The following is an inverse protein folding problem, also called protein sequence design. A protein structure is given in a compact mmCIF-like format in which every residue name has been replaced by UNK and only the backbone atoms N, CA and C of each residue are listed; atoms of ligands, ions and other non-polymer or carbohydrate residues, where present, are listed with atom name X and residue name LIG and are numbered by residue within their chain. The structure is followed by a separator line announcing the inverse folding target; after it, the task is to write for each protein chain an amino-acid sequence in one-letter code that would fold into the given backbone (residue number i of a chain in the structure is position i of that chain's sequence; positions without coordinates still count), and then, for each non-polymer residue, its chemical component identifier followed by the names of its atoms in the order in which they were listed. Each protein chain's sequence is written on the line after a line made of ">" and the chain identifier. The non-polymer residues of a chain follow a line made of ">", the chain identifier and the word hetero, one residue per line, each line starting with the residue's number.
data_IF_577441584519
#
_entry.id   IF_577441584519
#
_cell.length_a   1.000
_cell.length_b   1.000
_cell.length_c   1.000
_cell.angle_alpha   90.00
_cell.angle_beta   90.00
_cell.angle_gamma   90.00
#
_symmetry.space_group_name_H-M   'P 1'
#
loop_
_entity.id
_entity.type
_entity.pdbx_description
1 polymer ?
#
# COMPACT_ATOMS: atom_id res chain seq x y z
N UNK A 1 6.17 21.63 -38.05
CA UNK A 1 7.03 20.94 -37.11
C UNK A 1 7.20 20.80 -35.42
N UNK A 2 6.17 21.67 -35.05
CA UNK A 2 5.72 21.02 -33.27
C UNK A 2 5.12 20.10 -33.47
N UNK A 3 3.82 19.68 -34.67
CA UNK A 3 3.00 19.00 -34.51
C UNK A 3 3.77 17.20 -35.01
N UNK A 4 5.03 17.21 -36.35
CA UNK A 4 5.94 16.04 -36.44
C UNK A 4 6.24 15.46 -35.44
N UNK A 5 7.16 16.40 -34.67
CA UNK A 5 8.03 15.69 -33.34
C UNK A 5 6.80 15.15 -32.34
N UNK A 6 5.58 15.08 -32.42
CA UNK A 6 4.50 14.92 -31.71
C UNK A 6 4.22 13.45 -31.94
N UNK A 7 3.78 13.32 -33.76
CA UNK A 7 3.56 11.93 -33.95
C UNK A 7 4.66 10.68 -33.85
N UNK A 8 6.42 11.77 -34.26
CA UNK A 8 7.32 10.80 -34.45
C UNK A 8 7.49 10.30 -32.59
N UNK A 9 7.22 10.99 -31.96
CA UNK A 9 7.30 10.95 -30.17
C UNK A 9 5.94 9.88 -29.72
N UNK A 10 5.03 9.83 -30.35
CA UNK A 10 4.24 8.54 -30.55
C UNK A 10 4.21 7.90 -30.73
N UNK A 11 4.59 7.73 -32.26
CA UNK A 11 5.16 6.44 -32.35
C UNK A 11 6.94 5.67 -32.28
N UNK A 12 7.60 6.24 -31.75
CA UNK A 12 8.33 5.81 -30.89
C UNK A 12 8.00 4.97 -29.35
N UNK A 13 7.13 5.53 -29.00
CA UNK A 13 6.15 5.55 -27.91
C UNK A 13 5.48 4.01 -27.75
N UNK A 14 4.74 3.93 -28.93
CA UNK A 14 4.15 2.81 -29.65
C UNK A 14 4.94 1.26 -29.45
N UNK A 15 6.01 1.84 -30.10
CA UNK A 15 7.42 0.65 -30.19
C UNK A 15 7.73 0.22 -29.14
N UNK A 16 8.24 1.23 -28.06
CA UNK A 16 8.36 0.92 -27.00
C UNK A 16 7.47 -0.47 -26.36
N UNK A 17 6.32 0.41 -26.01
CA UNK A 17 5.26 -0.75 -25.41
C UNK A 17 5.26 -1.75 -26.63
N UNK A 18 5.44 -1.87 -27.80
CA UNK A 18 5.42 -3.42 -28.45
C UNK A 18 7.06 -3.82 -28.20
N UNK A 19 7.80 -3.41 -27.60
CA UNK A 19 8.90 -3.64 -27.18
C UNK A 19 8.71 -4.33 -26.09
N UNK A 20 8.00 -4.13 -24.82
CA UNK A 20 8.12 -4.41 -23.62
C UNK A 20 6.86 -5.55 -23.21
N UNK A 21 5.62 -5.36 -24.14
CA UNK A 21 4.70 -6.52 -24.12
C UNK A 21 5.48 -7.42 -24.75
N UNK A 22 6.54 -7.59 -25.62
CA UNK A 22 7.08 -8.51 -26.28
C UNK A 22 7.94 -9.31 -25.25
N UNK A 23 8.65 -8.30 -24.34
CA UNK A 23 9.89 -8.65 -23.45
C UNK A 23 9.10 -9.74 -22.66
N UNK A 24 7.89 -9.09 -22.13
CA UNK A 24 6.64 -9.49 -20.93
C UNK A 24 6.25 -11.31 -20.85
N UNK A 25 6.14 -11.18 -22.33
CA UNK A 25 5.39 -12.36 -23.15
C UNK A 25 6.81 -13.62 -23.08
N UNK A 26 8.13 -13.10 -23.45
CA UNK A 26 9.48 -13.63 -23.09
C UNK A 26 9.76 -14.31 -21.81
N UNK A 27 9.42 -13.30 -20.93
CA UNK A 27 9.81 -13.37 -19.57
C UNK A 27 8.74 -14.13 -18.97
N UNK A 28 7.71 -14.32 -19.08
CA UNK A 28 6.50 -15.25 -18.26
C UNK A 28 7.24 -16.68 -18.38
N UNK A 29 7.48 -17.29 -19.24
CA UNK A 29 8.44 -18.04 -19.71
C UNK A 29 9.76 -18.45 -18.84
N UNK A 30 10.48 -17.65 -17.65
CA UNK A 30 11.84 -17.85 -17.23
C UNK A 30 11.12 -17.16 -15.65
N UNK A 31 10.43 -17.20 -15.31
CA UNK A 31 10.25 -16.55 -13.97
C UNK A 31 9.38 -17.12 -13.04
N UNK A 32 10.79 -18.44 -12.57
CA UNK A 32 9.96 -19.69 -11.23
C UNK A 32 9.95 -18.61 -10.24
N UNK A 33 10.19 -17.54 -10.26
CA UNK A 33 9.48 -16.70 -8.60
C UNK A 33 8.16 -16.11 -8.78
N UNK A 34 7.50 -15.82 -9.56
CA UNK A 34 6.00 -15.18 -9.82
C UNK A 34 4.89 -16.62 -9.69
N UNK A 35 5.48 -17.54 -9.95
CA UNK A 35 5.08 -19.11 -9.90
C UNK A 35 4.36 -19.30 -8.30
N UNK A 36 4.99 -19.10 -7.27
CA UNK A 36 5.06 -19.65 -6.19
C UNK A 36 3.34 -18.75 -5.34
N UNK A 37 3.03 -17.83 -6.18
CA UNK A 37 1.92 -17.36 -5.67
C UNK A 37 0.57 -17.83 -5.93
N UNK A 38 0.63 -18.51 -7.63
CA UNK A 38 -0.54 -18.48 -8.42
C UNK A 38 -0.73 -20.05 -8.69
N UNK A 39 0.34 -20.84 -8.48
CA UNK A 39 0.56 -22.04 -9.34
C UNK A 39 -1.15 -22.50 -8.89
N UNK A 40 -1.81 -22.99 -7.72
CA UNK A 40 -2.83 -23.70 -7.24
C UNK A 40 -3.63 -22.79 -5.92
N UNK A 41 -4.66 -22.67 -6.57
CA UNK A 41 -5.72 -22.72 -5.23
C UNK A 41 -4.77 -23.22 -3.76
N UNK A 42 -5.34 -22.75 -2.21
CA UNK A 42 -4.94 -23.98 -1.34
C UNK A 42 -6.07 -24.40 -1.00
N UNK A 43 -6.01 -25.77 -0.39
CA UNK A 43 -7.55 -26.23 -0.21
C UNK A 43 -7.52 -25.81 1.36
N UNK A 44 -9.15 -25.57 1.12
CA UNK A 44 -9.73 -24.86 2.47
C UNK A 44 -8.90 -25.36 3.78
N UNK A 45 -9.30 -26.45 3.92
CA UNK A 45 -7.99 -26.91 5.69
C UNK A 45 -7.02 -26.56 6.01
N UNK A 46 -5.94 -25.87 4.20
CA UNK A 46 -4.98 -25.25 5.15
C UNK A 46 -5.27 -24.07 5.11
N UNK A 47 -6.10 -23.16 4.62
CA UNK A 47 -6.45 -22.12 4.82
C UNK A 47 -7.56 -21.71 5.74
N UNK A 48 -7.89 -22.79 6.74
CA UNK A 48 -8.97 -23.05 7.91
C UNK A 48 -7.16 -23.32 9.12
N UNK A 49 -6.92 -23.97 8.45
CA UNK A 49 -5.48 -24.46 9.56
C UNK A 49 -4.67 -23.20 9.74
N UNK A 50 -4.71 -22.14 9.08
CA UNK A 50 -3.78 -21.25 9.44
C UNK A 50 -4.61 -19.61 9.89
N UNK A 51 -5.43 -20.13 9.90
CA UNK A 51 -6.08 -19.23 10.84
C UNK A 51 -6.69 -19.37 12.16
N UNK A 52 -5.96 -18.12 13.29
CA UNK A 52 -6.76 -17.98 14.25
C UNK A 52 -8.41 -17.80 14.87
N UNK A 53 -8.62 -18.24 16.19
CA UNK A 53 -10.16 -18.32 16.50
C UNK A 53 -10.68 -17.44 16.45
N UNK A 54 -10.13 -15.90 16.55
CA UNK A 54 -11.16 -15.08 16.39
C UNK A 54 -10.83 -14.27 15.16
N UNK A 55 -10.28 -15.23 13.99
CA UNK A 55 -9.93 -14.52 12.73
C UNK A 55 -11.00 -15.07 11.88
N UNK A 56 -11.70 -14.03 10.91
CA UNK A 56 -11.98 -14.38 9.61
C UNK A 56 -11.75 -13.73 8.36
N UNK A 57 -11.74 -14.94 6.98
CA UNK A 57 -11.63 -14.23 6.26
C UNK A 57 -13.31 -13.41 5.33
N UNK A 58 -13.16 -12.80 4.69
CA UNK A 58 -14.16 -12.59 3.56
C UNK A 58 -14.12 -12.07 2.14
N UNK A 59 -14.19 -13.04 1.31
CA UNK A 59 -13.62 -13.21 0.15
C UNK A 59 -14.94 -12.72 -0.70
N UNK A 60 -14.76 -11.39 -1.22
CA UNK A 60 -16.00 -11.06 -2.37
C UNK A 60 -15.85 -11.19 -3.38
N UNK A 61 -16.89 -11.79 -4.44
CA UNK A 61 -17.08 -11.66 -5.28
C UNK A 61 -18.27 -11.18 -5.58
N UNK A 62 -17.94 -9.74 -6.69
CA UNK A 62 -18.54 -8.86 -7.24
C UNK A 62 -19.58 -9.34 -8.99
N UNK A 63 -20.66 -9.42 -8.80
CA UNK A 63 -21.34 -10.29 -10.15
C UNK A 63 -22.67 -9.28 -9.79
N UNK A 64 -23.48 -9.67 -11.40
CA UNK A 64 -24.67 -9.33 -11.17
C UNK A 64 -25.54 -10.65 -11.70
N UNK A 65 -26.93 -10.65 -11.10
CA UNK A 65 -27.63 -9.20 -10.59
C UNK A 65 -27.11 -9.43 -8.82
N UNK A 66 -26.77 -10.61 -8.26
CA UNK A 66 -26.21 -10.33 -6.93
C UNK A 66 -24.68 -10.37 -6.84
N UNK A 67 -24.31 -9.90 -6.16
CA UNK A 67 -22.75 -10.13 -5.63
C UNK A 67 -22.55 -11.55 -4.41
N UNK A 68 -21.51 -11.56 -4.20
CA UNK A 68 -21.53 -12.86 -2.83
C UNK A 68 -20.19 -12.68 -1.84
N UNK A 69 -20.21 -13.17 -0.96
CA UNK A 69 -19.41 -12.96 0.09
C UNK A 69 -19.11 -14.82 0.74
N UNK A 70 -18.11 -15.15 0.10
CA UNK A 70 -17.26 -16.53 0.43
C UNK A 70 -16.64 -16.46 2.01
N UNK A 71 -17.41 -17.17 3.31
CA UNK A 71 -16.11 -16.14 4.55
C UNK A 71 -16.07 -17.70 4.96
N UNK A 72 -14.82 -17.94 5.75
CA UNK A 72 -13.87 -18.34 6.07
C UNK A 72 -13.36 -18.52 7.57
N UNK A 73 -13.72 -19.40 8.80
CA UNK A 73 -13.33 -19.13 9.63
C UNK A 73 -12.20 -20.30 9.81
N UNK A 74 -11.45 -20.49 10.88
CA UNK A 74 -10.51 -21.86 11.46
C UNK A 74 -11.55 -23.01 11.23
N UNK A 75 -12.46 -23.35 11.84
CA UNK A 75 -13.34 -24.54 11.73
C UNK A 75 -14.91 -23.86 11.40
N UNK A 76 -15.13 -23.03 10.28
CA UNK A 76 -16.45 -23.30 9.32
C UNK A 76 -16.13 -22.52 8.44
N UNK A 77 -17.23 -22.35 7.26
CA UNK A 77 -17.11 -21.75 6.16
C UNK A 77 -18.49 -21.75 5.47
N UNK A 78 -18.70 -20.97 4.48
CA UNK A 78 -20.09 -20.55 4.07
C UNK A 78 -19.93 -20.07 3.09
N UNK A 79 -21.41 -19.51 2.07
CA UNK A 79 -21.03 -18.47 0.94
C UNK A 79 -22.37 -17.94 1.25
N UNK A 80 -22.72 -16.50 1.22
CA UNK A 80 -23.38 -15.69 1.59
C UNK A 80 -24.13 -14.97 0.42
N UNK A 81 -25.40 -14.51 -0.67
CA UNK A 81 -25.44 -13.77 -1.48
C UNK A 81 -26.05 -12.29 -0.69
N UNK A 82 -25.07 -11.18 -1.22
CA UNK A 82 -25.24 -10.19 -0.86
C UNK A 82 -26.53 -9.65 -1.70
N UNK A 83 -27.01 -8.78 -0.99
CA UNK A 83 -28.61 -7.91 -1.28
C UNK A 83 -28.08 -7.48 -2.78
N UNK A 84 -27.56 -7.14 -3.09
CA UNK A 84 -27.28 -6.09 -4.26
C UNK A 84 -25.79 -6.78 -5.45
N UNK A 85 -26.37 -6.38 -6.78
CA UNK A 85 -25.20 -6.80 -7.53
C UNK A 85 -23.83 -5.88 -7.90
N UNK A 86 -23.28 -5.86 -8.70
CA UNK A 86 -21.64 -5.24 -9.01
C UNK A 86 -22.25 -4.01 -8.87
N UNK A 87 -22.48 -2.96 -10.16
CA UNK A 87 -23.11 -1.83 -10.17
C UNK A 87 -23.77 -1.50 -9.56
N UNK A 88 -24.23 -1.66 -8.21
CA UNK A 88 -24.76 -0.91 -7.06
C UNK A 88 -23.90 -0.78 -6.00
N UNK A 89 -22.89 -1.76 -5.68
CA UNK A 89 -21.85 -1.79 -4.92
C UNK A 89 -20.68 -0.91 -5.06
N UNK A 90 -20.58 -1.34 -6.68
CA UNK A 90 -19.27 -0.21 -7.42
C UNK A 90 -19.76 1.48 -6.94
N UNK A 91 -21.26 1.75 -7.57
CA UNK A 91 -21.70 3.54 -7.15
C UNK A 91 -21.65 3.58 -6.31
N UNK A 92 -22.20 3.10 -4.90
CA UNK A 92 -22.48 3.40 -3.46
C UNK A 92 -20.24 3.66 -3.40
N UNK A 93 -19.88 2.46 -3.39
CA UNK A 93 -18.17 2.83 -3.47
C UNK A 93 -17.93 4.11 -3.99
N UNK A 94 -18.05 4.34 -4.87
CA UNK A 94 -17.53 5.42 -5.52
C UNK A 94 -18.02 7.02 -4.91
N UNK A 95 -19.21 7.19 -4.53
CA UNK A 95 -19.81 8.01 -3.69
C UNK A 95 -18.90 8.14 -2.74
N UNK A 96 -19.27 7.36 -1.79
CA UNK A 96 -18.17 6.91 -0.61
C UNK A 96 -16.92 7.65 -0.70
N UNK A 97 -15.90 6.94 -1.47
CA UNK A 97 -14.68 7.24 -2.15
C UNK A 97 -14.64 8.92 -2.35
N UNK A 98 -15.50 9.51 -2.90
CA UNK A 98 -15.50 10.97 -3.42
C UNK A 98 -16.09 11.81 -2.42
N UNK A 99 -16.72 11.46 -1.32
CA UNK A 99 -16.94 11.83 -0.33
C UNK A 99 -15.90 12.28 0.98
N UNK A 100 -15.34 11.21 0.87
CA UNK A 100 -13.91 11.15 2.44
C UNK A 100 -12.95 11.67 1.51
N UNK A 101 -12.57 11.67 -0.37
CA UNK A 101 -11.68 12.20 -0.19
C UNK A 101 -11.97 14.09 -0.61
N UNK A 102 -13.00 14.52 -0.78
CA UNK A 102 -13.58 15.36 -0.58
C UNK A 102 -13.60 15.79 1.03
N UNK A 103 -12.89 15.83 2.01
CA UNK A 103 -13.28 15.81 3.83
C UNK A 103 -14.00 15.76 4.10
N UNK A 104 -15.33 15.47 3.31
CA UNK A 104 -16.96 15.01 3.82
C UNK A 104 -17.04 13.26 4.44
N UNK A 105 -18.34 13.52 5.16
CA UNK A 105 -18.60 11.97 5.97
C UNK A 105 -20.06 12.02 5.77
N UNK A 106 -19.75 10.71 4.87
CA UNK A 106 -21.17 10.19 4.22
C UNK A 106 -21.62 9.76 5.15
N UNK A 107 -22.13 9.62 6.25
CA UNK A 107 -22.89 8.67 7.20
C UNK A 107 -24.09 7.50 6.40
N UNK A 108 -24.57 7.98 5.63
CA UNK A 108 -25.97 7.77 4.96
C UNK A 108 -25.34 6.28 3.88
N UNK A 109 -24.43 6.52 3.19
CA UNK A 109 -23.43 5.73 1.78
C UNK A 109 -22.70 4.77 2.75
N UNK A 110 -22.14 5.17 3.95
CA UNK A 110 -21.41 4.29 4.60
C UNK A 110 -22.15 3.10 5.40
N UNK A 111 -23.44 3.35 6.11
CA UNK A 111 -23.97 2.29 6.64
C UNK A 111 -25.09 1.62 5.63
N UNK A 112 -25.20 2.08 4.28
CA UNK A 112 -25.45 0.91 3.19
C UNK A 112 -24.38 0.15 3.12
N UNK A 113 -23.60 0.85 2.56
CA UNK A 113 -22.43 -0.58 2.38
C UNK A 113 -21.88 -1.24 3.56
N UNK A 114 -21.96 -0.97 4.58
CA UNK A 114 -22.06 -1.55 5.70
C UNK A 114 -23.29 -2.69 5.93
N UNK A 115 -24.67 -2.63 5.77
CA UNK A 115 -25.64 -3.63 5.69
C UNK A 115 -25.48 -4.26 4.33
N UNK A 116 -24.79 -4.12 3.45
CA UNK A 116 -24.11 -4.33 1.96
C UNK A 116 -23.28 -5.85 2.57
N UNK A 117 -22.20 -5.23 2.93
CA UNK A 117 -21.41 -6.10 2.75
C UNK A 117 -20.71 -6.72 4.32
N UNK A 118 -21.52 -6.28 5.38
CA UNK A 118 -20.97 -7.02 6.62
C UNK A 118 -21.98 -6.80 7.71
N UNK A 119 -22.87 -6.26 7.62
CA UNK A 119 -24.65 -6.45 8.19
C UNK A 119 -25.80 -7.88 8.12
N UNK A 120 -24.83 -8.48 6.54
CA UNK A 120 -26.00 -9.78 6.58
C UNK A 120 -24.91 -10.99 6.75
N UNK A 121 -23.68 -11.06 6.67
CA UNK A 121 -22.76 -12.24 7.35
C UNK A 121 -23.02 -12.57 8.65
N UNK A 122 -22.78 -14.00 8.72
CA UNK A 122 -22.97 -14.65 9.81
C UNK A 122 -21.60 -14.02 10.91
N UNK A 123 -21.31 -12.84 11.17
CA UNK A 123 -19.90 -12.41 11.80
C UNK A 123 -20.51 -12.85 13.63
N UNK A 124 -20.19 -13.43 14.00
CA UNK A 124 -19.68 -14.13 15.46
C UNK A 124 -19.36 -12.89 15.93
N UNK A 125 -19.74 -12.96 17.33
CA UNK A 125 -19.02 -10.95 18.63
C UNK A 125 -17.77 -11.86 19.06
N UNK A 126 -17.55 -13.28 18.92
CA UNK A 126 -15.80 -13.18 19.12
C UNK A 126 -14.77 -13.07 17.99
N UNK A 127 -15.45 -12.73 16.40
CA UNK A 127 -14.67 -12.39 15.01
C UNK A 127 -14.41 -10.84 15.34
N UNK A 128 -13.00 -10.70 16.43
CA UNK A 128 -12.33 -9.97 16.67
C UNK A 128 -11.80 -8.95 15.08
N UNK A 129 -10.98 -10.39 14.15
CA UNK A 129 -10.36 -9.73 13.14
C UNK A 129 -10.84 -10.19 11.79
N UNK A 130 -11.17 -9.21 10.86
CA UNK A 130 -11.60 -9.59 9.42
C UNK A 130 -10.73 -9.12 8.72
N UNK A 131 -10.28 -10.48 8.07
CA UNK A 131 -9.10 -10.14 6.40
C UNK A 131 -10.24 -9.85 5.83
N UNK A 132 -10.16 -9.13 4.72
CA UNK A 132 -10.83 -8.95 3.56
C UNK A 132 -9.81 -9.32 2.04
N UNK A 133 -10.82 -10.04 1.68
CA UNK A 133 -9.95 -10.66 0.09
C UNK A 133 -10.86 -9.78 -0.60
N UNK A 134 -10.59 -7.96 -1.46
CA UNK A 134 -11.51 -7.73 -1.80
C UNK A 134 -11.54 -8.08 -2.90
N UNK A 135 -12.48 -7.40 -4.03
CA UNK A 135 -13.02 -7.54 -5.69
C UNK A 135 -13.17 -6.36 -6.04
N UNK A 136 -12.60 -6.23 -7.63
CA UNK A 136 -12.91 -4.98 -8.29
C UNK A 136 -12.83 -3.69 -7.27
N UNK A 137 -13.83 -3.11 -7.26
CA UNK A 137 -13.49 -1.28 -6.63
C UNK A 137 -13.21 -1.20 -5.00
N UNK A 138 -13.40 -2.42 -4.34
CA UNK A 138 -13.72 -2.55 -3.12
C UNK A 138 -12.03 -2.72 -2.48
N UNK A 139 -11.03 -3.18 -3.14
CA UNK A 139 -9.50 -2.69 -2.96
C UNK A 139 -9.88 -1.00 -2.26
N UNK A 140 -10.14 -0.29 -2.96
CA UNK A 140 -10.54 1.13 -2.53
C UNK A 140 -11.24 1.74 -0.96
N UNK A 141 -11.80 0.50 -0.89
CA UNK A 141 -13.01 0.97 0.36
C UNK A 141 -12.03 0.29 2.22
N UNK A 142 -11.64 1.90 2.86
CA UNK A 142 -11.84 1.07 3.92
C UNK A 142 -12.35 0.68 5.37
N UNK A 143 -12.43 -0.26 4.81
CA UNK A 143 -13.77 -1.30 5.50
C UNK A 143 -13.93 -0.76 7.55
N UNK A 144 -13.07 -0.48 7.82
CA UNK A 144 -12.96 0.19 9.24
C UNK A 144 -13.44 1.51 9.33
N UNK A 145 -13.92 2.25 8.52
CA UNK A 145 -15.03 3.41 8.19
C UNK A 145 -16.04 3.19 8.12
N UNK A 146 -16.62 2.24 7.69
CA UNK A 146 -18.07 2.19 7.33
C UNK A 146 -18.68 1.97 8.93
N UNK A 147 -19.82 2.17 9.10
CA UNK A 147 -21.08 2.43 9.62
C UNK A 147 -21.89 1.40 10.33
N UNK A 148 -22.14 0.59 11.34
CA UNK A 148 -23.31 -0.09 11.40
C UNK A 148 -24.69 0.87 11.49
N UNK A 149 -25.65 0.34 11.47
CA UNK A 149 -27.56 0.99 11.34
C UNK A 149 -27.18 1.49 13.12
N UNK A 150 -26.46 1.20 14.19
CA UNK A 150 -26.36 2.37 15.24
C UNK A 150 -25.79 3.50 15.12
N UNK A 151 -24.90 3.79 14.13
CA UNK A 151 -24.20 4.48 13.75
C UNK A 151 -22.11 4.63 14.10
N UNK A 152 -21.93 3.18 14.53
CA UNK A 152 -21.01 2.95 15.01
C UNK A 152 -19.80 2.35 13.97
N UNK A 153 -18.60 2.91 13.68
CA UNK A 153 -17.77 2.46 13.22
C UNK A 153 -17.51 1.24 13.45
N UNK A 154 -17.35 0.74 12.50
CA UNK A 154 -16.32 -0.88 12.33
C UNK A 154 -15.42 -0.58 13.23
N UNK A 155 -14.11 0.36 12.89
CA UNK A 155 -13.18 0.09 13.68
C UNK A 155 -13.18 -0.07 15.05
N UNK A 156 -14.52 0.87 15.73
CA UNK A 156 -14.58 0.12 17.16
C UNK A 156 -14.79 -1.20 17.69
N UNK A 157 -15.53 -1.89 16.95
CA UNK A 157 -15.53 -3.31 17.17
C UNK A 157 -14.39 -4.40 16.64
N UNK A 158 -14.15 -3.63 15.59
CA UNK A 158 -13.51 -5.02 14.65
C UNK A 158 -11.96 -4.39 13.99
N UNK A 159 -11.22 -5.31 14.26
CA UNK A 159 -9.67 -4.83 13.60
C UNK A 159 -9.74 -5.39 12.02
N UNK A 160 -9.78 -4.66 11.40
CA UNK A 160 -9.49 -5.05 9.41
C UNK A 160 -8.35 -5.01 9.10
N UNK A 161 -7.80 -6.07 8.15
CA UNK A 161 -6.54 -6.19 7.26
C UNK A 161 -7.25 -6.71 5.95
N UNK A 162 -6.62 -6.77 5.13
CA UNK A 162 -6.80 -7.04 3.35
C UNK A 162 -5.49 -7.96 3.32
N UNK A 163 -5.77 -8.70 1.89
CA UNK A 163 -5.07 -9.86 1.61
C UNK A 163 -5.47 -10.10 -0.06
N UNK A 164 -4.68 -10.08 -0.76
CA UNK A 164 -4.86 -10.32 -2.62
C UNK A 164 -5.57 -11.83 -2.64
N UNK A 165 -5.24 -12.32 -2.01
CA UNK A 165 -6.16 -14.23 -2.22
C UNK A 165 -6.24 -14.69 -0.90
N UNK A 166 -7.17 -15.56 -0.29
CA UNK A 166 -6.97 -16.38 1.01
C UNK A 166 -5.86 -16.96 0.94
N UNK A 167 -5.40 -17.87 0.00
CA UNK A 167 -3.85 -18.88 -0.41
C UNK A 167 -2.66 -17.92 -0.25
N UNK A 168 -2.74 -16.61 -0.48
CA UNK A 168 -1.42 -15.37 -0.25
C UNK A 168 -1.33 -15.71 1.13
N UNK A 169 -2.47 -15.36 2.15
CA UNK A 169 -2.66 -15.45 3.58
C UNK A 169 -2.17 -16.51 3.78
N UNK A 170 -2.39 -17.93 3.85
CA UNK A 170 -1.49 -19.04 3.77
C UNK A 170 -0.19 -19.56 3.57
N UNK A 171 0.32 -18.85 2.27
CA UNK A 171 1.48 -18.79 1.79
C UNK A 171 2.31 -17.82 3.41
N UNK A 172 2.25 -16.40 2.91
CA UNK A 172 2.53 -15.47 4.30
C UNK A 172 2.87 -16.16 5.47
N UNK A 173 1.81 -17.33 5.85
CA UNK A 173 1.81 -17.27 7.45
C UNK A 173 2.66 -18.30 7.31
N UNK A 174 2.42 -19.48 6.43
CA UNK A 174 3.65 -20.70 6.79
C UNK A 174 5.04 -20.36 6.01
N UNK A 175 5.55 -19.41 5.60
CA UNK A 175 7.24 -18.99 5.09
C UNK A 175 7.74 -18.89 6.67
N UNK A 176 8.52 -19.77 6.75
CA UNK A 176 9.94 -19.43 8.35
C UNK A 176 10.92 -18.82 7.38
N UNK A 177 10.67 -17.48 8.22
CA UNK A 177 12.20 -16.84 8.15
C UNK A 177 13.68 -17.42 8.58
N UNK A 178 14.01 -18.01 7.28
CA UNK A 178 15.54 -19.13 7.90
C UNK A 178 16.46 -18.43 7.83
N UNK A 179 16.30 -16.89 7.88
CA UNK A 179 17.37 -16.08 7.59
C UNK A 179 17.30 -15.06 9.05
N UNK A 180 18.35 -14.76 9.98
CA UNK A 180 18.52 -13.87 11.05
C UNK A 180 18.57 -12.84 10.50
N UNK A 181 17.58 -11.86 11.32
CA UNK A 181 17.66 -10.32 10.99
C UNK A 181 18.17 -9.50 11.63
N UNK A 182 19.46 -9.05 11.68
CA UNK A 182 20.38 -8.69 12.43
C UNK A 182 19.93 -7.32 12.50
N UNK A 183 19.10 -5.90 11.33
CA UNK A 183 18.85 -4.87 11.63
C UNK A 183 16.86 -4.64 12.13
N UNK A 184 16.76 -3.71 13.03
CA UNK A 184 15.18 -3.31 13.26
C UNK A 184 14.71 -2.30 12.07
N UNK A 185 15.29 -1.52 11.20
CA UNK A 185 14.27 -0.42 10.93
C UNK A 185 15.24 -0.25 9.88
N UNK A 186 14.69 0.19 8.52
CA UNK A 186 15.42 1.22 6.98
C UNK A 186 14.19 2.09 7.39
N UNK A 187 14.65 3.41 7.47
CA UNK A 187 13.69 4.17 7.50
C UNK A 187 13.89 5.34 5.97
N UNK A 188 13.48 6.02 4.92
CA UNK A 188 13.40 6.71 4.18
C UNK A 188 12.28 7.89 3.95
N UNK A 189 13.26 8.85 3.47
CA UNK A 189 12.46 10.60 4.04
C UNK A 189 12.87 11.31 3.37
N UNK A 190 12.69 12.56 3.93
CA UNK A 190 12.99 14.23 3.16
C UNK A 190 13.91 14.11 1.75
N UNK A 191 13.08 12.99 1.17
CA UNK A 191 13.57 13.42 -0.35
C UNK A 191 13.60 14.54 -1.13
N UNK A 192 15.11 15.09 -1.37
CA UNK A 192 15.40 16.31 -1.59
C UNK A 192 15.08 16.22 -3.25
N UNK A 193 13.60 16.48 -3.77
CA UNK A 193 13.29 17.04 -4.74
C UNK A 193 13.28 17.83 -5.77
N UNK A 194 13.79 19.18 -4.87
CA UNK A 194 13.93 20.77 -5.41
C UNK A 194 15.61 20.79 -5.35
N UNK A 195 16.33 20.22 -4.59
CA UNK A 195 17.75 20.33 -4.95
C UNK A 195 18.38 19.95 -6.52
N UNK A 196 17.30 19.17 -6.84
CA UNK A 196 17.90 18.41 -8.30
C UNK A 196 17.96 19.46 -9.10
N UNK A 197 17.23 21.09 -9.34
CA UNK A 197 17.02 21.72 -9.90
C UNK A 197 17.63 23.30 -9.81
N UNK A 198 18.16 23.90 -8.51
CA UNK A 198 18.58 24.54 -8.24
C UNK A 198 20.12 25.12 -8.48
N UNK A 199 20.62 24.61 -9.60
CA UNK A 199 21.56 25.07 -10.23
C UNK A 199 21.37 26.28 -11.13
N UNK A 200 21.67 27.47 -9.76
CA UNK A 200 22.02 28.92 -10.54
C UNK A 200 21.70 29.16 -11.88
N UNK A 201 20.87 30.32 -11.87
CA UNK A 201 20.44 30.72 -13.41
C UNK A 201 21.30 31.67 -14.11
N UNK A 202 22.77 30.91 -14.02
CA UNK A 202 24.30 31.56 -14.90
C UNK A 202 25.04 30.17 -14.83
N UNK A 203 24.81 30.24 -16.47
CA UNK A 203 25.55 28.96 -17.10
C UNK A 203 24.94 27.68 -17.33
N UNK A 204 24.63 27.65 -19.36
CA UNK A 204 24.45 26.26 -19.43
C UNK A 204 23.24 25.70 -18.71
N UNK A 205 22.35 24.80 -19.63
CA UNK A 205 21.13 23.98 -19.65
C UNK A 205 22.21 22.55 -19.18
N UNK A 206 21.37 22.04 -17.97
CA UNK A 206 21.86 20.53 -17.80
C UNK A 206 21.90 19.97 -18.92
N UNK A 207 23.03 19.19 -18.44
CA UNK A 207 23.22 18.17 -19.69
C UNK A 207 23.16 16.89 -19.20
N UNK A 208 22.66 16.16 -19.37
CA UNK A 208 22.18 14.50 -18.61
C UNK A 208 21.58 14.09 -17.87
N UNK A 209 21.47 12.91 -17.23
CA UNK A 209 20.30 11.88 -16.33
C UNK A 209 19.71 12.99 -15.36
N UNK A 210 19.79 13.72 -14.78
CA UNK A 210 18.87 14.63 -14.16
C UNK A 210 18.46 15.74 -15.02
N UNK A 211 18.51 16.25 -16.20
CA UNK A 211 18.05 16.60 -16.99
C UNK A 211 16.87 15.87 -18.02
N UNK A 212 16.70 14.22 -17.86
CA UNK A 212 16.06 13.49 -18.41
C UNK A 212 15.16 13.15 -17.47
N UNK A 213 15.46 13.10 -15.51
CA UNK A 213 14.51 12.81 -15.17
C UNK A 213 13.89 14.06 -14.71
N UNK A 214 14.31 15.58 -14.80
CA UNK A 214 13.33 16.55 -14.51
C UNK A 214 12.52 16.60 -15.83
N UNK A 215 12.78 16.26 -17.02
CA UNK A 215 11.92 16.48 -18.02
C UNK A 215 10.97 15.04 -18.61
N UNK A 216 11.14 14.39 -17.75
CA UNK A 216 10.14 13.04 -17.63
C UNK A 216 9.75 13.13 -16.80
N UNK A 217 9.99 13.60 -15.69
CA UNK A 217 8.99 13.31 -14.42
C UNK A 217 7.76 15.02 -15.36
N UNK A 218 8.71 16.14 -15.96
CA UNK A 218 7.35 17.40 -15.99
C UNK A 218 6.10 17.03 -16.76
N UNK A 219 7.23 15.70 -18.47
CA UNK A 219 6.77 15.74 -19.39
C UNK A 219 5.33 14.12 -19.03
N UNK A 220 5.99 13.17 -18.18
CA UNK A 220 4.86 12.54 -17.74
C UNK A 220 3.88 12.19 -16.83
N UNK A 221 4.03 13.77 -15.43
CA UNK A 221 2.97 13.73 -14.61
C UNK A 221 2.57 15.17 -14.78
N UNK A 222 3.00 15.79 -15.89
CA UNK A 222 3.22 17.43 -15.91
C UNK A 222 2.66 19.06 -14.87
N UNK A 223 3.60 17.62 -13.30
CA UNK A 223 3.08 18.39 -12.39
C UNK A 223 4.60 18.56 -11.51
N UNK A 224 4.85 19.96 -10.89
CA UNK A 224 6.16 19.77 -10.04
C UNK A 224 5.91 18.95 -8.74
N UNK A 225 7.13 18.62 -8.31
CA UNK A 225 7.01 17.32 -7.16
C UNK A 225 7.94 18.85 -6.41
N UNK A 226 7.22 18.61 -4.84
CA UNK A 226 7.43 19.36 -3.65
C UNK A 226 7.71 18.37 -2.81
N UNK A 227 9.11 19.05 -2.13
CA UNK A 227 9.59 18.47 -1.05
C UNK A 227 9.02 17.91 -0.23
N UNK A 228 8.83 17.41 0.61
CA UNK A 228 7.60 16.54 1.66
C UNK A 228 8.39 17.11 3.10
N UNK A 229 8.91 17.97 3.95
CA UNK A 229 10.03 18.09 5.11
C UNK A 229 9.32 17.48 6.04
N UNK A 230 8.02 17.22 6.32
CA UNK A 230 7.44 16.10 7.40
C UNK A 230 8.02 14.82 7.45
N UNK A 231 8.15 14.12 6.56
CA UNK A 231 8.88 12.92 6.44
C UNK A 231 9.89 12.51 7.21
N UNK A 232 10.84 13.66 6.81
CA UNK A 232 12.22 13.16 8.09
C UNK A 232 11.58 13.05 9.56
N UNK A 233 10.48 14.11 10.39
CA UNK A 233 10.23 13.80 11.39
C UNK A 233 9.70 12.20 11.78
N UNK A 234 8.50 12.17 10.53
CA UNK A 234 8.07 10.91 10.64
C UNK A 234 8.92 9.79 10.61
N UNK A 235 10.03 9.55 9.87
CA UNK A 235 10.90 8.43 9.80
C UNK A 235 11.86 8.40 10.76
N UNK A 236 12.32 9.58 11.75
CA UNK A 236 13.19 10.21 12.76
C UNK A 236 12.35 9.31 14.13
N UNK A 237 10.87 9.95 14.03
CA UNK A 237 10.21 9.20 15.19
C UNK A 237 9.64 7.79 14.74
N UNK A 238 9.54 7.22 13.96
CA UNK A 238 9.45 5.80 13.70
C UNK A 238 10.45 5.12 14.48
N UNK A 239 12.01 5.08 13.57
CA UNK A 239 13.33 5.22 14.28
C UNK A 239 13.53 4.74 15.79
N UNK A 240 12.87 6.14 16.29
CA UNK A 240 13.24 6.43 18.02
C UNK A 240 12.72 5.35 18.71
N UNK A 241 11.23 5.11 18.05
CA UNK A 241 9.97 3.96 18.75
C UNK A 241 10.20 3.08 18.61
N UNK A 242 11.68 2.38 17.28
CA UNK A 242 11.13 0.82 17.12
C UNK A 242 12.48 0.43 18.02
N UNK A 243 13.81 1.87 17.79
CA UNK A 243 14.99 1.30 19.08
C UNK A 243 15.67 1.07 18.43
N UNK A 244 16.87 0.50 19.02
CA UNK A 244 18.42 0.66 18.35
C UNK A 244 18.58 -0.62 16.41
N UNK A 245 20.02 -0.69 15.97
CA UNK A 245 20.07 -0.97 14.37
C UNK A 245 18.56 -0.45 13.74
N UNK A 246 18.86 0.09 13.55
CA UNK A 246 18.04 1.57 12.90
C UNK A 246 18.61 2.21 11.45
N UNK A 247 18.60 1.97 10.02
CA UNK A 247 19.44 2.50 8.72
C UNK A 247 18.59 3.47 8.63
N UNK A 248 18.77 5.15 8.24
CA UNK A 248 17.98 6.25 7.37
C UNK A 248 18.69 6.96 6.97
N UNK A 249 17.73 6.61 5.51
CA UNK A 249 18.29 7.28 4.68
C UNK A 249 17.32 8.47 4.11
N UNK A 250 17.55 9.92 4.41
CA UNK A 250 17.02 11.12 4.70
C UNK A 250 17.99 12.41 3.48
N UNK A 251 17.09 12.84 3.13
CA UNK A 251 17.80 14.31 1.95
C UNK A 251 18.69 13.47 0.78
N UNK A 252 19.79 13.96 0.61
CA UNK A 252 20.86 13.70 -0.31
C UNK A 252 21.02 11.92 -0.32
N UNK A 253 21.15 11.12 1.00
CA UNK A 253 20.86 9.87 1.01
C UNK A 253 19.68 9.26 0.05
N UNK A 254 18.78 9.79 0.58
CA UNK A 254 17.20 9.68 0.32
C UNK A 254 17.57 8.91 -1.11
N UNK A 255 18.30 8.51 -2.10
CA UNK A 255 17.88 8.09 -3.57
C UNK A 255 17.66 6.58 -3.85
N UNK A 256 17.36 5.98 -5.09
CA UNK A 256 16.96 5.24 -5.44
C UNK A 256 18.45 4.11 -4.91
N UNK A 257 19.27 4.46 -5.80
CA UNK A 257 20.94 3.41 -5.71
C UNK A 257 21.24 3.20 -4.16
N UNK A 258 21.13 4.50 -3.25
CA UNK A 258 21.09 4.25 -1.75
C UNK A 258 20.07 3.53 -1.03
N UNK A 259 18.83 3.45 -1.36
CA UNK A 259 17.93 2.69 -0.76
C UNK A 259 18.10 1.19 -1.97
N UNK A 260 18.59 1.05 -2.67
CA UNK A 260 19.32 -0.63 -3.56
C UNK A 260 20.37 -1.56 -3.19
N UNK A 261 21.20 -0.24 -2.21
CA UNK A 261 22.22 -0.78 -2.23
C UNK A 261 22.07 -1.38 -0.57
N UNK A 262 21.22 -0.84 0.12
CA UNK A 262 20.97 -1.50 1.34
C UNK A 262 20.87 -3.25 1.61
N UNK A 263 21.19 -3.92 2.48
CA UNK A 263 21.25 -5.35 2.56
C UNK A 263 19.27 -5.40 3.52
N UNK A 264 18.67 -5.04 2.03
CA UNK A 264 16.89 -5.06 2.53
C UNK A 264 16.53 -6.05 3.32
N UNK A 265 16.96 -7.38 3.14
CA UNK A 265 16.23 -8.93 3.51
C UNK A 265 16.86 -8.85 4.80
N UNK A 266 18.15 -8.18 5.62
CA UNK A 266 18.44 -7.72 6.78
C UNK A 266 17.41 -6.83 7.85
N UNK A 267 16.41 -6.55 7.06
CA UNK A 267 15.65 -5.14 8.33
C UNK A 267 14.38 -5.80 8.54
N UNK A 268 13.61 -5.89 9.66
CA UNK A 268 12.41 -6.69 10.11
C UNK A 268 11.17 -5.57 9.51
N UNK A 269 11.70 -4.06 9.72
CA UNK A 269 10.95 -3.00 8.94
C UNK A 269 11.21 -2.23 8.13
N UNK A 270 10.66 -1.59 6.50
CA UNK A 270 10.84 -0.76 6.17
C UNK A 270 9.40 0.23 6.40
N UNK A 271 10.62 1.55 5.86
CA UNK A 271 9.14 2.71 5.94
C UNK A 271 9.93 3.31 4.93
N UNK A 272 8.85 3.47 3.81
CA UNK A 272 9.45 4.81 2.98
C UNK A 272 7.95 5.92 2.72
N UNK A 273 8.69 7.10 3.18
CA UNK A 273 7.97 8.25 3.15
C UNK A 273 8.26 9.27 1.91
N UNK A 274 7.71 8.80 0.85
CA UNK A 274 7.85 9.64 -0.41
C UNK A 274 6.93 10.20 -1.29
N UNK A 275 7.41 10.38 -2.38
CA UNK A 275 5.96 10.33 -3.67
C UNK A 275 5.67 8.93 -4.03
N UNK A 276 4.68 8.86 -4.24
CA UNK A 276 4.43 7.77 -5.40
C UNK A 276 3.68 8.02 -6.67
N UNK A 277 3.91 6.98 -7.91
CA UNK A 277 3.13 7.38 -8.54
C UNK A 277 2.41 5.77 -9.47
N UNK A 278 1.32 6.16 -10.15
CA UNK A 278 0.96 4.96 -10.69
C UNK A 278 0.60 5.18 -12.15
N UNK A 279 0.71 4.43 -12.89
CA UNK A 279 0.85 4.23 -14.45
C UNK A 279 -0.45 3.71 -14.56
N UNK A 280 -1.43 3.63 -15.51
CA UNK A 280 -2.64 3.44 -15.61
C UNK A 280 -2.69 2.70 -16.61
N UNK A 281 -1.61 2.78 -17.74
CA UNK A 281 -1.48 2.19 -18.88
C UNK A 281 -0.62 0.73 -18.78
N UNK A 282 0.20 1.06 -18.06
CA UNK A 282 1.26 0.13 -17.82
C UNK A 282 1.84 0.37 -16.19
N UNK A 283 0.54 -0.79 -15.84
CA UNK A 283 1.27 -1.29 -14.23
C UNK A 283 2.31 -1.39 -13.71
N UNK A 284 3.00 -2.08 -14.33
CA UNK A 284 4.58 -2.38 -13.89
C UNK A 284 5.24 -0.76 -13.33
N UNK A 285 4.80 0.29 -14.51
CA UNK A 285 5.95 1.08 -14.24
C UNK A 285 5.60 1.78 -12.43
N UNK A 286 4.23 2.18 -12.43
CA UNK A 286 3.96 2.80 -11.15
C UNK A 286 4.91 1.83 -10.01
N UNK A 287 5.38 2.98 -9.20
CA UNK A 287 6.40 3.18 -8.44
C UNK A 287 6.13 4.39 -7.33
N UNK A 288 7.83 4.14 -6.51
CA UNK A 288 7.77 5.45 -5.40
C UNK A 288 9.02 6.26 -6.34
N UNK A 289 9.23 7.70 -6.31
CA UNK A 289 9.80 8.39 -6.53
C UNK A 289 10.80 8.73 -5.38
N UNK A 290 12.07 8.76 -5.77
CA UNK A 290 13.09 8.34 -4.75
C UNK A 290 14.30 9.74 -5.20
N UNK A 291 15.39 10.48 -4.68
CA UNK A 291 16.46 10.87 -5.21
C UNK A 291 17.17 10.73 -6.52
N UNK A 292 17.84 11.30 -6.99
CA UNK A 292 18.35 11.07 -8.12
C UNK A 292 20.40 10.74 -7.58
N UNK A 293 21.08 9.77 -7.81
CA UNK A 293 21.86 9.48 -7.54
C UNK A 293 22.97 9.90 -8.80
N UNK A 294 23.91 11.09 -9.26
CA UNK A 294 24.68 11.49 -10.12
C UNK A 294 25.83 10.76 -10.60
N UNK A 295 26.00 9.76 -9.47
CA UNK A 295 27.03 8.66 -9.84
C UNK A 295 26.52 7.37 -10.32
N UNK A 296 25.36 6.81 -9.67
CA UNK A 296 24.54 5.99 -10.42
C UNK A 296 23.92 5.93 -11.52
N UNK A 297 23.38 4.92 -12.46
CA UNK A 297 22.51 4.86 -13.35
C UNK A 297 21.09 4.66 -13.13
N UNK A 298 20.88 4.33 -11.79
CA UNK A 298 19.52 4.61 -11.53
C UNK A 298 18.38 6.21 -11.93
N UNK A 299 17.48 5.95 -12.38
CA UNK A 299 16.47 7.16 -12.43
C UNK A 299 16.08 8.13 -11.35
N UNK A 300 15.93 7.23 -10.17
CA UNK A 300 14.91 7.92 -8.82
C UNK A 300 13.89 7.34 -8.99
N UNK A 301 13.18 6.72 -10.00
CA UNK A 301 11.96 5.90 -10.05
C UNK A 301 11.79 4.33 -9.25
N UNK A 302 11.65 3.96 -8.58
CA UNK A 302 11.91 2.98 -7.61
C UNK A 302 10.28 2.23 -7.82
N UNK A 303 10.57 1.50 -9.33
CA UNK A 303 9.43 0.89 -10.62
C UNK A 303 8.60 -0.54 -9.50
N UNK A 304 7.76 -0.75 -9.54
CA UNK A 304 7.39 -2.64 -9.46
C UNK A 304 7.76 -3.21 -9.96
N UNK A 305 8.50 -3.20 -11.35
CA UNK A 305 9.29 -4.11 -12.46
C UNK A 305 10.87 -4.17 -11.66
N UNK A 306 11.09 -3.42 -10.77
CA UNK A 306 12.39 -3.35 -9.86
C UNK A 306 11.73 -3.89 -8.50
N UNK A 307 11.36 -3.47 -7.54
CA UNK A 307 10.87 -3.97 -6.50
C UNK A 307 10.34 -5.38 -6.40
N UNK A 308 9.50 -6.06 -7.30
CA UNK A 308 9.52 -7.77 -7.16
C UNK A 308 11.10 -8.33 -7.67
N UNK A 309 12.10 -7.45 -8.02
CA UNK A 309 13.11 -8.07 -8.16
C UNK A 309 14.33 -8.24 -6.92
N UNK A 310 13.74 -6.97 -5.65
CA UNK A 310 14.69 -6.72 -4.90
C UNK A 310 14.13 -7.94 -3.44
N UNK A 311 14.76 -8.39 -2.98
CA UNK A 311 14.80 -9.44 -1.78
C UNK A 311 14.65 -9.00 -0.65
N UNK A 312 13.23 -8.55 0.07
CA UNK A 312 13.24 -8.60 1.40
C UNK A 312 12.66 -9.76 2.26
N UNK A 313 13.10 -9.58 3.80
CA UNK A 313 12.31 -10.38 4.84
C UNK A 313 11.83 -9.37 5.96
N UNK A 314 11.09 -9.18 5.24
CA UNK A 314 10.39 -7.70 6.48
C UNK A 314 9.31 -7.95 7.23
N UNK A 315 9.22 -7.92 7.95
CA UNK A 315 8.02 -8.28 8.81
C UNK A 315 6.58 -7.21 8.27
N UNK A 316 6.95 -6.05 8.03
CA UNK A 316 6.37 -4.82 7.76
C UNK A 316 7.32 -3.88 6.96
N UNK A 317 6.59 -3.96 5.24
CA UNK A 317 6.98 -2.38 4.98
C UNK A 317 5.77 -1.42 5.35
N UNK A 318 6.18 -0.47 5.38
CA UNK A 318 5.06 1.00 5.23
C UNK A 318 5.74 1.86 4.52
N UNK A 319 4.27 2.06 3.33
CA UNK A 319 4.46 3.16 2.21
C UNK A 319 3.37 4.59 2.62
N UNK A 320 4.19 5.56 3.36
CA UNK A 320 3.96 6.79 3.68
C UNK A 320 3.66 7.65 2.30
N UNK A 321 3.44 6.63 1.32
CA UNK A 321 3.74 7.34 -0.01
C UNK A 321 2.09 8.43 -0.25
N UNK A 322 2.17 9.93 0.52
CA UNK A 322 0.64 10.23 0.16
C UNK A 322 0.45 11.11 -1.14
N UNK A 323 0.86 11.08 -1.76
CA UNK A 323 0.88 11.55 -3.43
C UNK A 323 0.42 11.12 -4.61
N UNK A 324 0.10 9.88 -4.61
CA UNK A 324 -0.36 9.20 -5.89
C UNK A 324 -1.34 10.67 -6.54
N UNK A 325 -1.61 11.71 -6.36
CA UNK A 325 -2.12 12.66 -6.82
C UNK A 325 -1.07 13.15 -7.97
N UNK A 326 -0.05 13.00 -8.53
CA UNK A 326 0.50 12.82 -10.05
C UNK A 326 0.26 11.99 -10.99
N UNK A 327 -1.07 12.03 -11.47
CA UNK A 327 -1.73 11.16 -11.98
C UNK A 327 -3.05 10.58 -11.62
N UNK A 328 -3.99 10.68 -12.54
CA UNK A 328 -5.38 10.49 -11.28
C UNK A 328 -5.31 9.20 -11.18
N UNK A 329 -5.29 8.64 -9.89
CA UNK A 329 -5.56 7.30 -9.74
C UNK A 329 -6.96 6.83 -10.56
N UNK A 330 -7.16 6.72 -11.81
CA UNK A 330 -8.37 6.60 -12.11
C UNK A 330 -8.29 4.88 -12.20
N UNK A 331 -8.30 3.71 -11.45
CA UNK A 331 -7.96 2.50 -11.44
C UNK A 331 -7.74 1.85 -10.48
N UNK A 332 -8.08 0.64 -9.69
CA UNK A 332 -8.07 0.54 -8.57
C UNK A 332 -6.83 -0.40 -8.48
N UNK A 333 -5.90 -0.60 -10.15
CA UNK A 333 -5.04 -0.92 -10.06
C UNK A 333 -3.71 -0.76 -9.42
N UNK A 334 -3.47 0.78 -9.64
CA UNK A 334 -1.53 1.34 -8.89
C UNK A 334 -1.49 0.74 -7.52
N UNK A 335 -1.97 1.40 -6.61
CA UNK A 335 -2.09 1.07 -5.28
C UNK A 335 -1.58 -0.38 -4.67
N UNK A 336 -2.82 -1.22 -5.67
CA UNK A 336 -2.68 -2.55 -5.66
C UNK A 336 -1.24 -3.18 -6.05
N UNK A 337 -0.81 -3.00 -7.35
CA UNK A 337 0.42 -3.40 -7.87
C UNK A 337 1.35 -2.66 -7.21
N UNK A 338 1.72 -2.35 -6.36
CA UNK A 338 2.97 -1.50 -5.74
C UNK A 338 2.60 -2.17 -4.16
N UNK A 339 1.63 -2.17 -3.73
CA UNK A 339 1.61 -3.22 -2.48
C UNK A 339 1.77 -4.85 -3.06
N UNK A 340 1.36 -5.63 -3.59
CA UNK A 340 1.74 -6.95 -4.31
C UNK A 340 3.27 -7.02 -4.63
N UNK A 341 3.78 -5.93 -5.18
CA UNK A 341 5.32 -5.93 -5.68
C UNK A 341 6.25 -6.60 -4.09
N UNK A 342 5.74 -5.44 -3.41
CA UNK A 342 6.14 -5.92 -1.81
C UNK A 342 6.47 -6.80 -1.38
N UNK A 343 4.94 -7.65 -1.13
CA UNK A 343 4.75 -8.83 -0.87
C UNK A 343 5.23 -9.80 -1.78
N UNK A 344 5.11 -10.25 -2.78
CA UNK A 344 6.00 -10.80 -3.93
C UNK A 344 7.62 -10.96 -3.71
N UNK A 345 8.06 -9.37 -3.03
CA UNK A 345 9.33 -9.68 -3.05
C UNK A 345 9.80 -9.98 -1.48
N UNK A 346 9.18 -10.33 -0.82
CA UNK A 346 9.24 -11.05 1.08
C UNK A 346 9.07 -10.53 1.97
N UNK A 347 7.85 -9.32 1.71
CA UNK A 347 7.15 -8.50 2.96
C UNK A 347 5.93 -9.32 3.24
N UNK A 348 6.27 -9.71 4.31
CA UNK A 348 5.01 -10.08 4.78
C UNK A 348 3.48 -9.44 5.43
N UNK A 349 3.52 -8.01 5.24
CA UNK A 349 2.71 -7.58 5.14
C UNK A 349 3.24 -6.10 4.71
N UNK A 350 2.36 -5.12 4.26
CA UNK A 350 2.40 -3.86 3.88
C UNK A 350 1.35 -3.04 4.42
N UNK A 351 1.63 -1.71 4.94
CA UNK A 351 0.66 -0.19 5.14
C UNK A 351 1.12 0.38 4.24
N UNK A 352 -0.28 0.43 3.45
CA UNK A 352 -0.22 1.47 2.32
C UNK A 352 -1.14 2.74 2.56
N UNK A 353 -1.02 3.78 1.96
CA UNK A 353 -2.03 4.98 1.72
C UNK A 353 -3.13 5.30 0.18
N UNK A 354 -4.30 4.42 0.55
CA UNK A 354 -5.20 4.45 -0.50
C UNK A 354 -5.62 6.08 -1.31
N UNK A 355 -5.69 7.32 -0.54
CA UNK A 355 -5.54 8.36 -1.03
C UNK A 355 -4.37 9.48 0.02
N UNK A 356 -4.12 10.49 -0.79
CA UNK A 356 -3.21 11.18 -0.23
C UNK A 356 -3.94 12.04 0.94
N UNK A 357 -3.15 11.45 2.10
CA UNK A 357 -3.24 11.97 3.51
C UNK A 357 -3.07 13.38 4.01
N UNK A 358 -3.52 13.74 5.19
CA UNK A 358 -2.30 15.37 5.90
C UNK A 358 -1.60 14.59 6.48
N UNK A 359 -0.48 15.34 6.22
CA UNK A 359 0.79 14.89 7.22
C UNK A 359 0.60 15.66 8.36
N UNK A 360 -0.08 15.96 9.26
CA UNK A 360 -0.56 16.06 10.31
C UNK A 360 -0.99 14.77 10.93
N UNK A 361 -2.64 14.67 10.84
CA UNK A 361 -2.59 13.20 11.15
C UNK A 361 -1.78 12.01 10.64
N UNK A 362 -1.17 12.04 9.45
CA UNK A 362 -0.58 11.01 9.55
C UNK A 362 1.13 10.86 9.85
N UNK A 363 1.52 11.69 10.79
CA UNK A 363 2.48 11.82 11.67
C UNK A 363 1.95 11.24 12.61
N UNK A 364 1.06 11.78 13.32
CA UNK A 364 0.37 11.39 14.18
C UNK A 364 -0.01 9.33 14.11
N UNK A 365 -0.87 9.41 13.24
CA UNK A 365 -1.05 7.94 12.80
C UNK A 365 0.09 7.09 13.27
N UNK A 366 1.52 7.38 12.26
CA UNK A 366 2.55 6.96 12.21
C UNK A 366 2.74 6.92 13.80
N UNK A 367 3.00 7.24 14.01
CA UNK A 367 3.73 7.70 15.64
C UNK A 367 2.71 7.22 16.50
N UNK A 368 1.60 6.49 16.72
CA UNK A 368 0.87 6.00 17.61
C UNK A 368 1.00 4.34 16.60
N UNK A 369 0.74 3.86 15.91
CA UNK A 369 1.02 2.84 14.79
C UNK A 369 2.44 2.06 15.43
N UNK A 370 3.38 2.66 15.05
CA UNK A 370 4.88 1.84 15.72
C UNK A 370 4.86 2.10 17.24
N UNK A 371 4.58 3.10 17.98
CA UNK A 371 4.37 2.63 19.81
C UNK A 371 3.34 1.79 19.77
N UNK A 372 2.27 1.04 19.25
CA UNK A 372 1.35 -0.45 19.52
C UNK A 372 2.30 -1.17 18.90
N UNK A 373 3.41 -1.12 17.89
CA UNK A 373 3.98 -2.01 17.45
C UNK A 373 4.92 -2.20 18.21
N UNK A 374 5.67 -1.56 18.87
CA UNK A 374 6.53 -1.54 20.15
C UNK A 374 5.91 -2.06 21.23
N UNK A 375 4.89 -1.66 21.37
CA UNK A 375 4.30 -2.46 22.92
C UNK A 375 4.61 -3.95 22.45
N UNK A 376 4.17 -4.54 21.23
CA UNK A 376 4.39 -6.26 21.06
C UNK A 376 2.54 -6.48 20.75
N UNK A 377 1.80 -5.33 20.29
CA UNK A 377 0.62 -5.79 19.68
C UNK A 377 1.05 -6.19 18.13
N UNK A 378 -0.14 -7.25 17.79
CA UNK A 378 -0.29 -7.58 16.03
C UNK A 378 0.03 -6.44 15.30
N UNK A 379 -0.15 -6.85 14.05
CA UNK A 379 0.53 -5.51 13.54
C UNK A 379 -1.01 -4.29 12.97
N UNK A 380 -1.87 -5.18 12.82
CA UNK A 380 -3.12 -5.12 11.99
C UNK A 380 -4.10 -4.57 13.25
N UNK A 381 -4.10 -4.97 14.52
CA UNK A 381 -4.64 -3.91 15.83
C UNK A 381 -4.06 -3.14 15.76
N UNK A 382 -2.09 -2.59 15.95
CA UNK A 382 -1.86 -1.44 15.97
C UNK A 382 -1.83 -0.54 15.34
N UNK A 383 -2.37 -1.28 13.77
CA UNK A 383 -2.92 -0.17 13.03
C UNK A 383 -4.51 0.40 13.41
N UNK A 384 -5.35 -0.51 14.25
CA UNK A 384 -6.95 -0.09 15.14
C UNK A 384 -6.43 0.97 16.04
N UNK A 385 -5.64 0.45 16.45
CA UNK A 385 -5.66 1.35 18.41
C UNK A 385 -4.87 2.65 17.27
N UNK A 386 -4.13 2.93 16.86
CA UNK A 386 -3.31 4.37 16.09
C UNK A 386 -4.58 4.98 15.58
N UNK A 387 -5.36 4.48 14.71
CA UNK A 387 -6.87 5.42 14.11
C UNK A 387 -7.81 5.65 15.16
N UNK A 388 -8.11 4.81 16.08
CA UNK A 388 -9.07 5.19 17.76
C UNK A 388 -8.16 6.20 18.15
N UNK A 389 -6.91 6.08 18.11
CA UNK A 389 -6.02 7.54 18.85
C UNK A 389 -5.66 8.60 18.27
N UNK A 390 -5.73 8.62 16.91
CA UNK A 390 -6.20 9.34 16.16
C UNK A 390 -7.77 10.36 16.81
N UNK A 391 -9.25 9.16 16.09
CA UNK A 391 -10.22 9.60 16.82
C UNK A 391 -10.29 10.25 18.07
N UNK A 392 -9.40 9.89 19.11
CA UNK A 392 -9.24 9.97 20.64
C UNK A 392 -8.81 11.88 20.78
N UNK A 393 -8.07 11.72 19.93
CA UNK A 393 -7.44 13.33 20.44
C UNK A 393 -7.94 14.22 19.05
N UNK A 394 -8.37 14.16 18.20
CA UNK A 394 -9.16 14.65 17.28
C UNK A 394 -10.49 15.35 17.45
N UNK A 395 -10.99 13.59 17.69
CA UNK A 395 -12.43 13.89 17.67
C UNK A 395 -13.60 13.01 17.09
N UNK A 396 -14.56 12.10 17.17
CA UNK A 396 -14.72 11.34 16.78
C UNK A 396 -15.56 11.69 15.34
N UNK A 397 -16.24 13.20 15.24
CA UNK A 397 -16.24 13.72 14.00
C UNK A 397 -15.77 14.03 13.06
N UNK A 398 -13.98 13.65 13.25
CA UNK A 398 -13.19 13.90 11.85
C UNK A 398 -13.50 13.13 10.97
N UNK A 399 -13.84 13.26 9.48
CA UNK A 399 -13.74 13.00 8.63
C UNK A 399 -13.04 11.59 8.06
N UNK A 400 -13.57 10.51 7.68
CA UNK A 400 -12.17 9.46 7.55
C UNK A 400 -11.25 9.92 6.35
N UNK A 401 -11.39 10.78 6.06
CA UNK A 401 -10.22 11.52 5.01
C UNK A 401 -8.66 11.67 5.74
N UNK A 402 -8.46 11.69 6.87
CA UNK A 402 -7.44 12.49 8.05
C UNK A 402 -6.97 10.91 8.44
N UNK A 403 -7.88 9.90 8.90
CA UNK A 403 -7.50 8.64 9.66
C UNK A 403 -8.21 7.57 8.65
N UNK A 404 -8.73 6.81 7.49
CA UNK A 404 -8.99 5.72 7.29
C UNK A 404 -7.96 5.32 6.21
N UNK A 405 -7.37 6.32 5.69
CA UNK A 405 -6.36 6.37 4.24
C UNK A 405 -5.83 5.17 4.42
N UNK A 406 -4.58 4.71 5.61
CA UNK A 406 -4.02 3.51 5.62
C UNK A 406 -4.56 2.19 5.86
N UNK A 407 -4.24 1.58 5.11
CA UNK A 407 -4.48 0.26 5.35
C UNK A 407 -3.19 -1.11 5.56
N UNK A 408 -3.31 -2.28 5.99
CA UNK A 408 -2.76 -3.21 6.17
C UNK A 408 -3.07 -4.53 5.16
N UNK A 409 -2.16 -4.75 3.95
CA UNK A 409 -2.46 -5.62 3.57
C UNK A 409 -1.66 -7.11 3.51
N UNK A 410 -1.60 -7.95 3.69
CA UNK A 410 -1.37 -9.10 3.83
C UNK A 410 -1.36 -9.82 5.41
N UNK A 411 -0.25 -10.33 5.97
CA UNK A 411 -0.14 -11.48 7.28
C UNK A 411 -0.43 -9.97 8.44
N UNK A 412 -1.27 -9.60 8.96
CA UNK A 412 -1.88 -8.36 9.93
C UNK A 412 -1.56 -9.04 11.35
N UNK A 413 -1.53 -10.37 11.77
CA UNK A 413 -2.06 -10.90 13.15
C UNK A 413 -0.77 -11.20 13.56
N UNK A 414 0.37 -11.36 12.72
CA UNK A 414 1.93 -11.78 13.50
C UNK A 414 2.67 -10.65 14.29
N UNK A 415 2.88 -10.81 15.55
CA UNK A 415 3.54 -9.29 16.51
C UNK A 415 5.17 -9.47 15.93
N UNK A 416 5.67 -8.14 15.53
CA UNK A 416 7.34 -8.24 15.57
C UNK A 416 7.72 -8.00 16.38
N UNK A 417 8.91 -9.18 16.32
CA UNK A 417 9.72 -9.39 17.80
C UNK A 417 10.90 -8.15 17.56
N UNK A 418 10.65 -7.33 18.51
CA UNK A 418 11.82 -6.17 18.19
C UNK A 418 12.90 -6.59 19.62
N UNK A 419 14.19 -6.29 19.44
CA UNK A 419 15.40 -7.00 20.55
C UNK A 419 15.25 -6.17 21.75
N UNK A 420 15.11 -6.32 22.80
CA UNK A 420 15.18 -6.14 23.98
C UNK A 420 13.90 -5.86 24.69
N UNK A 421 12.72 -6.12 24.22
CA UNK A 421 11.58 -6.63 25.33
C UNK A 421 11.78 -7.82 25.73
#
# INVERSE_FOLDING_TARGET
>A
MRSESQKERTALLDQLVEYERRLELTRTEQTETSSRWFDKPAPLTLIQSSLGPTEVILEYVLDEPHSFCVWISSSRSGVETLSDGRHHIEDLTEKYLIAARAKRDDDGVAKRLYEILLGQLPLEANREHVIVVPDGILHLLPFDTLRDSKGSLVLEARTISYVPAATVLQVLRNEKSTEARERTFLGVGDVAYQDQGHISATLEKPRGLQARFERGMSDVFGTTLYDLPRTRDEVLTASRIVGKDSVLLLGPTATESGFKAEPLADFKMVHIAAHGFADTQFLERSGLILGVDPASHDDGLLQVREIIRLRFNADLVTLSACNTGVGKLEGEDGVTNLVEAFLVSGARSVVASLWSADDTYTGTLMERFYTHIAQGQEKAEALRQAKLDVLAKYGKQVSPYYWGAFVLVGDGGRRIELRGQ
#
